data_IF_353495758966
#
_entry.id   IF_353495758966
#
_cell.length_a   1.000
_cell.length_b   1.000
_cell.length_c   1.000
_cell.angle_alpha   90.00
_cell.angle_beta   90.00
_cell.angle_gamma   90.00
#
_symmetry.space_group_name_H-M   'P 1'
#
loop_
_entity.id
_entity.type
_entity.pdbx_description
1 polymer ?
#
# COMPACT_ATOMS: atom_id res chain seq x y z
N UNK A 1 51.25 -34.35 -26.59
CA UNK A 1 49.86 -34.17 -25.54
C UNK A 1 49.42 -32.84 -25.72
N UNK A 2 48.80 -32.10 -26.61
CA UNK A 2 48.44 -30.83 -26.32
C UNK A 2 46.78 -30.61 -25.58
N UNK A 3 46.61 -30.52 -24.11
CA UNK A 3 45.48 -30.25 -23.57
C UNK A 3 44.84 -29.51 -24.13
N UNK A 4 43.51 -29.44 -24.93
CA UNK A 4 42.49 -28.26 -24.99
C UNK A 4 41.85 -27.77 -23.93
N UNK A 5 42.12 -26.69 -23.64
CA UNK A 5 41.60 -25.85 -22.27
C UNK A 5 40.07 -25.48 -23.23
N UNK A 6 38.77 -26.17 -23.10
CA UNK A 6 37.75 -25.18 -23.23
C UNK A 6 37.21 -24.25 -22.49
N UNK A 7 37.78 -22.69 -22.63
CA UNK A 7 37.07 -21.87 -21.69
C UNK A 7 35.67 -21.88 -22.44
N UNK A 8 35.12 -22.23 -21.58
CA UNK A 8 33.31 -22.40 -21.49
C UNK A 8 32.90 -20.66 -21.47
N UNK A 9 32.83 -19.62 -22.77
CA UNK A 9 32.25 -18.92 -22.51
C UNK A 9 30.89 -18.56 -21.97
N UNK A 10 30.22 -18.47 -21.12
CA UNK A 10 28.80 -17.95 -20.77
C UNK A 10 29.00 -17.15 -21.19
N UNK A 11 27.91 -17.38 -22.12
CA UNK A 11 26.84 -16.31 -22.66
C UNK A 11 26.07 -16.07 -22.10
N UNK A 12 25.89 -14.40 -21.44
CA UNK A 12 25.22 -14.12 -20.31
C UNK A 12 23.56 -14.24 -21.46
N UNK A 13 22.40 -14.94 -21.11
CA UNK A 13 21.28 -15.18 -22.07
C UNK A 13 20.80 -13.44 -21.54
N UNK A 14 20.63 -12.71 -22.78
CA UNK A 14 19.61 -11.37 -22.72
C UNK A 14 18.63 -11.83 -22.06
N UNK A 15 18.08 -11.25 -21.35
CA UNK A 15 16.67 -11.14 -20.35
C UNK A 15 15.49 -11.25 -21.57
N UNK A 16 14.51 -11.75 -21.73
CA UNK A 16 13.72 -12.42 -22.49
C UNK A 16 12.83 -11.44 -22.23
N UNK A 17 11.95 -10.92 -22.98
CA UNK A 17 10.68 -9.87 -22.27
C UNK A 17 9.75 -10.27 -21.90
N UNK A 18 9.32 -11.17 -21.49
CA UNK A 18 8.21 -12.40 -21.25
C UNK A 18 7.37 -12.15 -20.02
N UNK A 19 8.13 -11.50 -19.21
CA UNK A 19 7.61 -11.46 -18.10
C UNK A 19 6.24 -10.64 -17.73
N UNK A 20 5.18 -11.39 -17.15
CA UNK A 20 3.79 -10.55 -17.26
C UNK A 20 3.68 -10.21 -15.68
N UNK A 21 3.11 -9.07 -15.28
CA UNK A 21 3.01 -8.83 -13.53
C UNK A 21 1.54 -8.47 -13.39
N UNK A 22 0.28 -9.04 -12.60
CA UNK A 22 -0.82 -8.74 -12.65
C UNK A 22 -0.94 -8.33 -11.07
N UNK A 23 -1.79 -6.99 -11.30
CA UNK A 23 -2.37 -6.63 -9.72
C UNK A 23 -4.08 -6.77 -9.93
N UNK A 24 -3.72 -7.93 -8.79
CA UNK A 24 -5.63 -8.06 -8.26
C UNK A 24 -5.93 -7.01 -7.33
N UNK A 25 -7.50 -6.56 -7.16
CA UNK A 25 -8.04 -6.02 -6.36
C UNK A 25 -7.28 -4.50 -6.40
N UNK A 26 -7.14 -4.32 -7.42
CA UNK A 26 -6.51 -2.92 -7.61
C UNK A 26 -7.72 -1.65 -7.74
N UNK A 27 -7.90 -0.45 -7.02
CA UNK A 27 -8.88 0.54 -6.93
C UNK A 27 -8.41 0.93 -8.24
N UNK A 28 -10.02 1.25 -9.03
CA UNK A 28 -9.87 1.97 -10.57
C UNK A 28 -9.44 3.48 -9.98
N UNK A 29 -8.53 4.40 -11.10
CA UNK A 29 -8.51 5.86 -10.73
C UNK A 29 -7.27 5.67 -9.97
N UNK A 30 -6.35 4.52 -9.21
CA UNK A 30 -5.20 4.76 -8.57
C UNK A 30 -4.55 4.66 -9.41
N UNK A 31 -3.32 4.89 -9.63
CA UNK A 31 -1.74 4.62 -10.28
C UNK A 31 -0.87 3.35 -9.95
N UNK A 32 -0.61 2.62 -10.54
CA UNK A 32 0.28 1.71 -9.76
C UNK A 32 1.60 1.72 -11.06
N UNK A 33 2.78 1.95 -10.32
CA UNK A 33 3.57 1.94 -11.01
C UNK A 33 4.79 0.66 -10.43
N UNK A 34 5.72 -0.03 -11.48
CA UNK A 34 6.19 -0.88 -11.12
C UNK A 34 8.34 -0.32 -11.37
N UNK A 35 8.60 -1.03 -10.75
CA UNK A 35 10.32 -0.46 -11.17
C UNK A 35 11.14 -1.22 -11.09
N UNK A 36 12.10 -1.82 -11.61
CA UNK A 36 13.06 -2.79 -11.69
C UNK A 36 14.10 -2.93 -10.90
N UNK A 37 14.48 -3.36 -9.90
CA UNK A 37 15.65 -2.87 -9.18
C UNK A 37 17.05 -3.82 -9.30
N UNK A 38 16.80 -5.21 -9.72
CA UNK A 38 17.90 -5.91 -10.78
C UNK A 38 17.38 -6.87 -11.85
N UNK A 39 18.50 -7.06 -12.46
CA UNK A 39 18.09 -7.79 -13.46
C UNK A 39 18.22 -9.33 -12.87
N UNK A 40 17.78 -10.10 -13.72
CA UNK A 40 17.43 -11.47 -13.49
C UNK A 40 18.72 -12.27 -14.66
N UNK A 41 19.34 -12.91 -14.02
CA UNK A 41 20.16 -13.79 -14.98
C UNK A 41 19.78 -15.56 -14.95
N UNK A 42 20.00 -16.30 -15.79
CA UNK A 42 20.09 -17.64 -15.15
C UNK A 42 20.67 -18.48 -16.42
N UNK A 43 20.77 -19.97 -15.36
CA UNK A 43 21.35 -21.33 -16.24
C UNK A 43 20.31 -22.28 -15.82
N UNK A 44 19.68 -22.93 -17.05
CA UNK A 44 18.77 -23.42 -16.20
C UNK A 44 17.77 -22.75 -16.11
N UNK A 45 17.15 -23.48 -14.40
CA UNK A 45 16.57 -23.43 -13.20
C UNK A 45 17.19 -22.43 -12.58
N UNK A 46 18.28 -22.47 -12.57
CA UNK A 46 19.49 -21.59 -11.11
C UNK A 46 18.17 -20.02 -11.50
N UNK A 47 18.45 -19.23 -10.53
CA UNK A 47 18.16 -17.81 -11.21
C UNK A 47 18.82 -16.96 -9.83
N UNK A 48 19.66 -16.03 -10.41
CA UNK A 48 20.88 -15.05 -9.69
C UNK A 48 20.34 -13.46 -10.76
N UNK A 49 20.50 -12.66 -9.38
CA UNK A 49 20.39 -11.29 -9.72
C UNK A 49 21.78 -10.27 -9.57
N UNK A 50 21.37 -9.86 -10.58
CA UNK A 50 22.52 -8.50 -10.39
C UNK A 50 22.46 -7.54 -10.98
N UNK A 51 23.10 -6.45 -9.86
CA UNK A 51 22.60 -4.90 -10.34
C UNK A 51 24.08 -4.46 -11.35
N UNK A 52 23.63 -3.37 -12.20
CA UNK A 52 24.81 -2.92 -12.80
C UNK A 52 24.99 -1.15 -12.37
N UNK A 53 26.07 -0.79 -11.91
CA UNK A 53 26.43 0.14 -11.18
C UNK A 53 26.46 1.23 -12.26
N UNK A 54 25.41 2.19 -12.39
CA UNK A 54 25.51 3.24 -13.60
C UNK A 54 26.88 4.11 -13.70
N UNK A 55 27.44 4.54 -12.71
CA UNK A 55 28.24 6.02 -12.79
C UNK A 55 28.81 6.16 -11.43
N UNK A 56 29.67 6.71 -10.79
CA UNK A 56 30.03 7.35 -9.53
C UNK A 56 29.08 7.59 -8.58
N UNK A 57 27.94 8.40 -9.28
CA UNK A 57 26.96 9.16 -8.33
C UNK A 57 26.21 8.40 -8.43
N UNK A 58 26.19 6.88 -8.56
CA UNK A 58 24.56 6.08 -8.40
C UNK A 58 24.39 5.93 -7.16
N UNK A 59 23.68 6.84 -7.02
CA UNK A 59 22.68 7.21 -5.50
C UNK A 59 21.95 5.67 -4.84
N UNK A 60 21.22 4.83 -5.74
CA UNK A 60 20.79 3.09 -5.25
C UNK A 60 22.24 2.77 -5.24
N UNK A 61 23.23 2.59 -5.95
CA UNK A 61 24.56 1.68 -5.46
C UNK A 61 24.89 1.84 -4.04
N UNK A 62 25.22 3.31 -4.12
CA UNK A 62 25.46 4.14 -2.40
C UNK A 62 24.85 3.65 -1.69
N UNK A 63 23.33 3.17 -1.49
CA UNK A 63 22.19 2.81 -0.61
C UNK A 63 22.40 1.35 -0.29
N UNK A 64 22.32 0.80 -1.37
CA UNK A 64 22.60 -0.93 -1.33
C UNK A 64 24.26 -1.50 -0.98
N UNK A 65 25.12 -0.34 -0.89
CA UNK A 65 26.34 -0.76 -0.01
C UNK A 65 26.34 0.10 0.77
N UNK A 66 25.44 0.51 1.47
CA UNK A 66 25.75 1.05 2.96
C UNK A 66 26.00 -0.08 4.20
N UNK A 67 26.56 0.28 4.73
CA UNK A 67 27.07 -0.88 5.91
C UNK A 67 26.70 -0.51 7.50
N UNK A 68 26.10 0.94 7.35
CA UNK A 68 25.82 1.73 8.33
C UNK A 68 23.93 1.22 8.64
N UNK A 69 23.64 0.99 7.65
CA UNK A 69 22.17 0.80 6.89
C UNK A 69 21.63 -0.57 7.31
N UNK A 70 21.49 -1.34 9.25
CA UNK A 70 21.12 -2.34 9.39
C UNK A 70 20.05 -2.64 8.93
N UNK A 71 19.12 -1.70 8.46
CA UNK A 71 17.90 -2.24 7.54
C UNK A 71 17.84 -2.69 5.83
N UNK A 72 18.97 -2.97 5.62
CA UNK A 72 19.33 -3.14 3.95
C UNK A 72 19.59 -4.77 4.08
N UNK A 73 18.41 -5.07 3.16
CA UNK A 73 17.77 -6.77 3.02
C UNK A 73 19.22 -7.18 2.13
N UNK A 74 20.25 -6.25 1.37
CA UNK A 74 20.47 -6.65 0.28
C UNK A 74 22.34 -6.79 0.43
N UNK A 75 22.70 -7.82 0.12
CA UNK A 75 24.55 -7.84 -0.35
C UNK A 75 24.52 -8.15 -1.50
N UNK A 76 25.70 -7.08 -1.76
CA UNK A 76 26.08 -7.10 -3.26
C UNK A 76 27.63 -7.28 -3.48
N UNK A 77 27.96 -8.47 -3.93
CA UNK A 77 29.03 -9.09 -4.24
C UNK A 77 29.63 -8.58 -6.05
N UNK A 78 30.96 -7.97 -5.54
CA UNK A 78 31.78 -7.60 -6.99
C UNK A 78 31.18 -9.33 -7.76
N UNK A 79 31.37 -9.10 -9.05
CA UNK A 79 31.51 -10.02 -9.97
C UNK A 79 33.15 -9.82 -10.68
N UNK A 80 33.48 -10.82 -11.68
CA UNK A 80 34.53 -10.60 -12.83
C UNK A 80 34.07 -9.42 -13.65
N UNK A 81 33.20 -9.18 -14.31
CA UNK A 81 32.79 -7.74 -15.11
C UNK A 81 32.73 -6.95 -14.04
N UNK A 82 33.01 -5.73 -14.52
CA UNK A 82 33.45 -3.99 -13.98
C UNK A 82 32.27 -3.23 -14.02
N UNK A 83 32.19 -2.92 -12.79
CA UNK A 83 30.43 -2.86 -12.26
C UNK A 83 29.31 -3.19 -12.44
N UNK A 84 29.65 -4.73 -12.11
CA UNK A 84 28.22 -5.67 -12.67
C UNK A 84 28.43 -6.10 -10.68
N UNK A 85 27.78 -6.37 -10.28
CA UNK A 85 27.19 -7.27 -9.22
C UNK A 85 26.18 -7.92 -8.86
N UNK A 86 26.53 -9.32 -8.01
CA UNK A 86 26.08 -10.22 -7.91
C UNK A 86 24.59 -9.20 -6.73
N UNK A 87 23.81 -9.47 -6.29
CA UNK A 87 23.08 -9.81 -5.23
C UNK A 87 22.31 -10.46 -4.63
N UNK A 88 22.49 -10.75 -3.53
CA UNK A 88 21.82 -11.95 -2.37
C UNK A 88 21.05 -10.87 -1.51
N UNK A 89 19.63 -11.86 -1.12
CA UNK A 89 19.07 -11.44 0.12
C UNK A 89 19.86 -12.13 1.22
N UNK A 90 19.36 -11.34 2.55
CA UNK A 90 19.76 -11.55 3.79
C UNK A 90 18.83 -12.75 3.73
N UNK A 91 19.31 -13.63 4.74
CA UNK A 91 18.89 -15.04 5.18
C UNK A 91 17.46 -14.73 5.82
N UNK A 92 17.93 -13.80 6.83
CA UNK A 92 16.75 -13.33 7.83
C UNK A 92 15.58 -12.04 7.49
N UNK A 93 15.97 -11.60 6.06
CA UNK A 93 14.66 -10.40 5.63
C UNK A 93 13.77 -11.08 4.99
N UNK A 94 12.83 -10.73 5.95
CA UNK A 94 11.74 -10.93 5.21
C UNK A 94 10.92 -10.13 4.11
N UNK A 95 9.99 -10.65 3.62
CA UNK A 95 9.01 -9.87 2.24
C UNK A 95 8.94 -9.04 2.53
N UNK A 96 8.10 -8.44 3.67
CA UNK A 96 8.39 -6.94 4.57
C UNK A 96 9.31 -6.32 4.42
N UNK A 97 10.31 -6.75 5.18
CA UNK A 97 11.09 -5.70 5.53
C UNK A 97 11.75 -5.15 3.62
N UNK A 98 11.45 -6.43 2.90
CA UNK A 98 12.49 -5.80 1.55
C UNK A 98 11.50 -4.59 1.19
N UNK A 99 10.13 -4.59 0.98
CA UNK A 99 9.05 -3.98 0.46
C UNK A 99 9.09 -2.38 1.27
N UNK A 100 9.02 -2.71 2.71
CA UNK A 100 9.75 -1.38 3.70
C UNK A 100 10.93 -0.43 2.97
N UNK A 101 11.73 -1.31 2.86
CA UNK A 101 13.12 -0.88 2.50
C UNK A 101 13.31 -0.21 1.35
N UNK A 102 12.71 -0.74 0.16
CA UNK A 102 12.18 -0.49 -0.86
C UNK A 102 11.48 1.05 -1.08
N UNK A 103 10.68 0.73 -0.28
CA UNK A 103 9.72 1.80 -0.53
C UNK A 103 10.16 3.47 0.18
N UNK A 104 11.18 2.83 1.09
CA UNK A 104 12.02 4.06 1.79
C UNK A 104 13.13 4.81 0.67
N UNK A 105 13.33 3.65 -0.45
CA UNK A 105 14.36 4.00 -1.33
C UNK A 105 13.61 3.95 -2.84
N UNK A 106 12.06 4.46 -2.65
CA UNK A 106 11.67 4.45 -3.98
C UNK A 106 12.02 5.51 -5.23
N UNK A 107 12.35 6.74 -4.11
CA UNK A 107 12.89 7.81 -4.95
C UNK A 107 14.02 7.94 -5.98
N UNK A 108 14.99 6.48 -5.36
CA UNK A 108 16.44 6.15 -5.91
C UNK A 108 16.55 5.21 -7.03
N UNK A 109 15.11 4.56 -7.36
CA UNK A 109 14.33 3.78 -8.57
C UNK A 109 14.36 4.03 -9.61
N UNK A 110 14.90 3.62 -11.31
CA UNK A 110 14.22 4.06 -11.94
C UNK A 110 12.85 3.38 -12.36
N UNK A 111 11.68 3.83 -12.80
CA UNK A 111 10.54 4.05 -12.85
C UNK A 111 10.16 3.37 -14.07
N UNK A 112 9.91 1.35 -14.37
CA UNK A 112 10.18 0.98 -15.70
C UNK A 112 8.52 1.09 -16.35
N UNK A 113 7.25 1.20 -15.56
CA UNK A 113 6.12 2.04 -16.00
C UNK A 113 5.20 1.55 -15.30
N UNK A 114 4.00 2.35 -15.25
CA UNK A 114 2.84 2.98 -14.69
C UNK A 114 1.55 2.84 -15.57
N UNK A 115 0.54 2.38 -14.93
CA UNK A 115 -0.68 2.34 -15.66
C UNK A 115 -1.72 2.67 -14.19
N UNK A 116 -2.98 3.65 -14.48
CA UNK A 116 -3.79 4.23 -13.64
C UNK A 116 -4.85 2.74 -14.15
N UNK A 117 -5.11 2.33 -12.99
CA UNK A 117 -6.14 0.88 -12.88
C UNK A 117 -7.55 1.71 -13.63
N UNK A 118 -8.02 1.39 -14.46
CA UNK A 118 -9.21 1.27 -15.05
C UNK A 118 -10.68 -0.24 -14.62
N UNK A 119 -10.01 -0.72 -13.64
CA UNK A 119 -10.39 -1.67 -13.03
C UNK A 119 -10.01 -2.28 -11.88
N UNK A 120 -10.58 -2.91 -11.08
CA UNK A 120 -10.18 -4.33 -10.15
C UNK A 120 -8.39 -4.89 -10.57
N UNK A 121 -8.42 -5.17 -11.90
CA UNK A 121 -6.89 -5.83 -12.42
C UNK A 121 -6.38 -4.83 -13.45
N UNK A 122 -4.56 -4.43 -12.66
CA UNK A 122 -3.93 -3.65 -13.53
C UNK A 122 -2.93 -5.19 -14.09
N UNK A 123 -2.65 -5.17 -15.98
CA UNK A 123 -1.66 -5.80 -15.82
C UNK A 123 -0.58 -4.80 -16.88
N UNK A 124 0.91 -5.52 -16.11
CA UNK A 124 2.02 -5.19 -17.11
C UNK A 124 2.66 -6.44 -17.99
N UNK A 125 2.91 -6.71 -18.94
CA UNK A 125 3.36 -7.33 -20.24
C UNK A 125 4.69 -6.66 -20.33
N UNK A 126 5.36 -8.12 -21.26
CA UNK A 126 6.74 -7.91 -22.05
C UNK A 126 7.47 -7.28 -21.01
N UNK A 127 8.14 -7.80 -19.59
CA UNK A 127 8.65 -6.71 -18.69
C UNK A 127 9.67 -8.28 -19.09
N UNK A 128 11.13 -7.24 -18.75
CA UNK A 128 12.17 -8.32 -19.00
C UNK A 128 12.63 -9.11 -18.06
N UNK A 129 13.22 -10.18 -17.60
CA UNK A 129 12.98 -11.09 -16.23
C UNK A 129 13.97 -10.18 -14.85
N UNK A 130 13.81 -9.82 -13.67
CA UNK A 130 14.43 -9.32 -13.58
C UNK A 130 13.72 -9.14 -11.67
N UNK A 131 13.79 -8.54 -10.50
CA UNK A 131 13.45 -8.35 -9.26
C UNK A 131 12.78 -7.09 -9.50
N UNK A 132 11.21 -6.73 -8.79
CA UNK A 132 10.07 -5.85 -9.29
C UNK A 132 10.10 -5.06 -7.76
N UNK A 133 9.77 -3.69 -7.75
CA UNK A 133 9.32 -3.49 -6.53
C UNK A 133 8.21 -2.86 -7.49
N UNK A 134 6.62 -2.89 -6.85
CA UNK A 134 5.76 -2.27 -7.34
C UNK A 134 5.16 -1.27 -6.23
N UNK A 135 4.47 -0.44 -6.99
CA UNK A 135 4.37 0.80 -6.13
C UNK A 135 2.75 0.53 -5.89
N UNK A 136 2.10 -0.48 -5.22
CA UNK A 136 0.41 -0.33 -4.56
C UNK A 136 0.82 0.58 -3.11
N UNK A 137 -0.65 0.92 -2.97
CA UNK A 137 -1.07 1.12 -1.44
C UNK A 137 -0.05 0.26 -0.10
N UNK A 138 0.75 -0.64 -1.22
CA UNK A 138 1.05 -1.48 0.28
C UNK A 138 2.85 -1.51 -0.06
N UNK A 139 2.71 -0.92 -1.34
CA UNK A 139 4.39 -1.87 -1.75
C UNK A 139 4.47 -3.33 -1.84
N UNK A 140 5.05 -4.14 -3.11
CA UNK A 140 5.19 -4.94 -3.32
C UNK A 140 7.25 -5.50 -3.68
N UNK A 141 7.70 -6.35 -3.04
CA UNK A 141 8.54 -6.94 -4.16
C UNK A 141 8.33 -8.44 -4.59
N UNK A 142 8.69 -8.90 -6.15
CA UNK A 142 8.31 -10.04 -6.86
C UNK A 142 9.15 -9.87 -7.78
N UNK A 143 9.98 -11.56 -7.61
CA UNK A 143 10.54 -11.78 -9.01
C UNK A 143 9.71 -12.39 -10.14
N UNK A 144 10.60 -11.72 -11.11
CA UNK A 144 9.66 -12.27 -12.61
C UNK A 144 11.09 -12.91 -13.14
N UNK A 145 10.87 -14.37 -13.41
CA UNK A 145 11.88 -15.02 -14.05
C UNK A 145 11.37 -16.23 -14.48
N UNK A 146 12.70 -17.03 -15.57
CA UNK A 146 11.90 -18.25 -16.32
C UNK A 146 11.53 -19.25 -15.62
N UNK A 147 11.47 -19.15 -14.21
CA UNK A 147 10.62 -20.29 -13.52
C UNK A 147 8.87 -19.42 -12.81
N UNK A 148 8.93 -18.15 -12.61
CA UNK A 148 8.00 -17.66 -12.58
C UNK A 148 8.01 -16.37 -13.92
N UNK A 149 7.64 -16.87 -15.16
CA UNK A 149 7.55 -15.70 -15.85
C UNK A 149 6.10 -14.94 -15.22
N UNK A 150 5.01 -15.45 -14.83
CA UNK A 150 3.53 -14.84 -15.01
C UNK A 150 3.51 -14.76 -13.12
N UNK A 151 3.70 -13.27 -12.62
CA UNK A 151 3.84 -12.85 -11.24
C UNK A 151 2.30 -12.10 -11.48
N UNK A 152 1.32 -12.77 -9.97
CA UNK A 152 0.29 -12.06 -9.78
C UNK A 152 0.51 -11.39 -8.08
N UNK A 153 0.01 -10.17 -7.79
CA UNK A 153 0.09 -9.79 -6.37
C UNK A 153 -1.58 -9.26 -6.26
N UNK A 154 -2.21 -9.38 -5.05
CA UNK A 154 -3.08 -8.78 -4.43
C UNK A 154 -2.83 -8.04 -4.02
N UNK A 155 -3.56 -6.27 -4.61
CA UNK A 155 -3.12 -5.39 -3.83
C UNK A 155 -4.83 -5.57 -2.68
N UNK A 156 -3.86 -5.27 -1.23
CA UNK A 156 -4.91 -5.65 0.20
C UNK A 156 -4.75 -4.39 -0.15
N UNK A 157 -6.02 -3.36 -0.63
CA UNK A 157 -6.90 -1.96 -0.56
C UNK A 157 -7.38 -2.77 0.32
N UNK A 158 -7.59 -1.81 1.66
CA UNK A 158 -9.09 -1.85 2.10
C UNK A 158 -9.40 -0.52 2.19
N UNK A 159 -10.60 -0.16 1.04
CA UNK A 159 -11.30 0.73 1.60
C UNK A 159 -11.73 0.37 2.82
N UNK A 160 -12.54 1.83 3.71
CA UNK A 160 -13.22 1.86 4.28
C UNK A 160 -14.55 0.66 3.60
N UNK A 161 -15.42 -0.16 4.21
CA UNK A 161 -16.94 -0.87 3.97
C UNK A 161 -17.60 0.56 3.81
N UNK A 162 -18.15 1.04 2.62
CA UNK A 162 -19.35 2.04 2.89
C UNK A 162 -20.24 1.29 2.31
N UNK A 163 -20.31 0.05 1.92
CA UNK A 163 -21.64 -0.66 1.65
C UNK A 163 -22.74 -0.94 2.82
N UNK A 164 -22.05 -1.35 3.92
CA UNK A 164 -22.68 -0.86 5.28
C UNK A 164 -22.21 -0.05 6.75
N UNK A 165 -22.09 0.96 5.51
CA UNK A 165 -21.61 2.67 5.88
C UNK A 165 -22.97 3.74 5.30
N UNK A 166 -23.19 4.68 6.19
CA UNK A 166 -23.90 5.76 5.53
C UNK A 166 -24.32 6.73 6.82
N UNK A 167 -25.36 7.52 6.76
CA UNK A 167 -26.11 7.88 7.56
C UNK A 167 -27.41 7.94 7.74
N UNK A 168 -28.09 7.46 8.75
CA UNK A 168 -29.35 7.13 9.67
C UNK A 168 -29.41 7.66 10.65
N UNK A 169 -30.76 7.69 10.18
CA UNK A 169 -31.59 7.99 11.71
C UNK A 169 -32.09 6.94 12.13
N UNK A 170 -31.70 7.30 13.49
CA UNK A 170 -32.35 6.69 14.89
C UNK A 170 -33.69 6.58 15.19
N UNK A 171 -34.70 5.34 14.98
CA UNK A 171 -36.02 5.63 15.33
C UNK A 171 -36.29 4.45 16.45
N UNK A 172 -36.19 4.46 17.54
CA UNK A 172 -36.38 3.38 18.21
C UNK A 172 -35.86 2.10 18.33
N UNK A 173 -34.31 2.31 17.65
CA UNK A 173 -33.33 1.44 18.14
C UNK A 173 -32.98 1.08 16.26
N UNK A 174 -33.85 1.01 15.71
CA UNK A 174 -33.98 0.87 14.23
C UNK A 174 -33.34 2.07 13.26
N UNK A 175 -33.13 1.46 12.10
CA UNK A 175 -31.91 2.60 11.07
C UNK A 175 -32.93 2.69 10.17
N UNK A 176 -33.18 4.19 9.96
CA UNK A 176 -34.14 4.24 8.61
C UNK A 176 -33.51 5.69 7.74
N UNK A 177 -33.46 5.54 6.50
CA UNK A 177 -32.67 7.27 5.56
C UNK A 177 -33.91 8.14 5.58
N UNK A 178 -34.82 7.76 5.82
CA UNK A 178 -36.10 8.89 6.13
C UNK A 178 -37.00 8.96 7.32
N UNK A 179 -37.04 10.06 7.47
CA UNK A 179 -37.97 9.95 8.86
C UNK A 179 -38.55 11.77 8.64
N UNK A 180 -39.76 11.92 9.02
CA UNK A 180 -40.37 13.11 9.34
C UNK A 180 -40.28 13.88 10.66
N UNK A 181 -39.83 14.95 10.82
CA UNK A 181 -39.93 15.71 12.17
C UNK A 181 -40.37 17.13 11.87
N UNK A 182 -40.99 17.54 13.31
CA UNK A 182 -41.73 19.05 13.30
C UNK A 182 -40.69 20.17 13.46
N UNK A 183 -40.57 21.26 13.60
CA UNK A 183 -40.19 22.54 13.85
C UNK A 183 -39.67 22.18 15.20
N UNK A 184 -38.34 22.29 16.16
CA UNK A 184 -38.28 21.83 17.37
C UNK A 184 -37.82 20.59 17.81
N UNK A 185 -38.66 19.43 16.77
CA UNK A 185 -37.97 18.27 17.16
C UNK A 185 -36.63 17.91 16.92
N UNK A 186 -36.05 16.69 17.81
CA UNK A 186 -34.51 16.19 17.97
C UNK A 186 -34.90 14.86 16.99
N UNK A 187 -34.01 15.16 16.28
CA UNK A 187 -33.54 13.56 15.35
C UNK A 187 -32.08 12.99 15.81
N UNK A 188 -31.92 11.92 15.87
CA UNK A 188 -30.78 10.60 15.99
C UNK A 188 -30.49 10.51 15.26
N UNK A 189 -28.70 10.79 15.00
CA UNK A 189 -28.44 9.92 13.69
C UNK A 189 -27.24 9.36 14.18
N UNK A 190 -27.00 8.31 13.03
CA UNK A 190 -26.17 7.56 13.42
C UNK A 190 -25.40 7.02 12.44
N UNK A 191 -24.21 7.16 12.23
CA UNK A 191 -22.91 6.90 11.28
C UNK A 191 -22.38 5.53 11.63
N UNK A 192 -22.62 4.05 10.58
CA UNK A 192 -21.91 3.35 11.30
C UNK A 192 -20.92 3.57 9.99
N UNK A 193 -19.58 2.57 10.31
CA UNK A 193 -18.44 2.66 9.49
C UNK A 193 -17.47 1.57 9.88
N UNK A 194 -17.08 0.62 8.88
CA UNK A 194 -16.03 -0.34 9.32
C UNK A 194 -14.64 0.64 8.75
N UNK A 195 -13.87 1.23 9.76
CA UNK A 195 -12.72 1.47 9.54
C UNK A 195 -11.87 0.65 9.90
N UNK A 196 -10.81 0.62 8.72
CA UNK A 196 -9.33 0.47 8.91
C UNK A 196 -8.38 1.34 9.20
N UNK A 197 -7.02 1.13 9.62
CA UNK A 197 -6.26 2.02 10.18
C UNK A 197 -5.20 1.49 8.98
N UNK A 198 -4.78 0.36 8.37
CA UNK A 198 -3.82 -0.06 7.69
C UNK A 198 -4.14 -0.25 6.01
N UNK A 199 -3.30 -0.15 5.54
CA UNK A 199 -3.28 -0.58 3.88
C UNK A 199 -2.12 -0.87 4.21
N UNK A 200 -2.09 -2.54 3.91
CA UNK A 200 -0.20 -3.41 3.78
C UNK A 200 0.07 -2.83 5.50
N UNK A 201 1.27 -2.45 4.83
CA UNK A 201 2.25 -2.23 5.95
C UNK A 201 2.32 -0.37 6.80
N UNK A 202 1.36 0.44 5.67
CA UNK A 202 1.38 1.77 6.02
C UNK A 202 0.13 1.51 7.39
N UNK A 203 0.17 2.20 8.34
CA UNK A 203 -1.08 2.46 8.99
C UNK A 203 -1.35 4.17 8.83
N UNK A 204 -2.55 3.92 8.90
CA UNK A 204 -3.51 5.55 8.97
C UNK A 204 -2.74 6.48 10.19
N UNK A 205 -1.93 7.31 10.36
CA UNK A 205 -2.00 8.47 11.01
C UNK A 205 -2.82 9.59 11.36
N UNK A 206 -4.12 9.52 10.93
CA UNK A 206 -5.34 9.96 11.21
C UNK A 206 -6.42 9.31 10.26
N UNK A 207 -7.88 9.37 10.75
CA UNK A 207 -9.10 8.76 10.08
C UNK A 207 -9.96 9.71 10.72
N UNK A 208 -10.46 10.74 9.62
CA UNK A 208 -11.23 11.88 9.65
C UNK A 208 -13.27 11.48 8.72
N UNK A 209 -14.05 11.98 9.95
CA UNK A 209 -15.06 11.48 9.35
C UNK A 209 -15.71 13.11 9.31
N UNK A 210 -16.20 13.62 8.18
CA UNK A 210 -16.91 14.96 8.09
C UNK A 210 -18.57 14.78 7.59
N UNK A 211 -19.11 15.35 8.64
CA UNK A 211 -20.70 15.32 8.44
C UNK A 211 -20.71 17.26 8.28
N UNK A 212 -21.48 17.46 7.04
CA UNK A 212 -21.95 18.38 7.29
C UNK A 212 -23.40 18.49 7.43
N UNK A 213 -23.45 19.51 8.19
CA UNK A 213 -25.51 19.72 8.53
C UNK A 213 -26.27 20.30 7.61
N UNK A 214 -27.04 20.21 6.72
CA UNK A 214 -28.01 21.19 6.28
C UNK A 214 -28.60 22.47 6.89
N UNK A 215 -29.18 22.75 5.67
CA UNK A 215 -29.62 24.03 6.61
C UNK A 215 -31.21 23.85 7.28
N UNK A 216 -31.41 24.07 8.72
CA UNK A 216 -32.09 24.17 8.80
C UNK A 216 -32.48 22.92 10.01
N UNK A 217 -30.80 22.94 10.58
CA UNK A 217 -30.41 21.75 11.64
C UNK A 217 -29.69 22.16 12.37
N UNK A 218 -29.88 22.35 13.67
CA UNK A 218 -28.82 23.04 14.74
C UNK A 218 -28.21 21.47 15.31
N UNK A 219 -27.17 21.08 15.57
CA UNK A 219 -26.42 20.22 16.38
C UNK A 219 -26.29 20.66 17.71
N UNK A 220 -26.90 19.30 18.40
CA UNK A 220 -27.21 19.19 20.21
C UNK A 220 -25.63 19.30 20.81
N UNK A 221 -24.21 19.30 20.22
CA UNK A 221 -23.54 18.71 21.06
C UNK A 221 -23.29 18.16 21.77
N UNK A 222 -23.90 16.61 21.40
CA UNK A 222 -23.53 15.70 21.87
C UNK A 222 -23.07 14.25 20.87
N UNK A 223 -22.13 14.40 20.38
CA UNK A 223 -21.50 13.74 19.24
C UNK A 223 -20.71 12.27 20.18
N UNK A 224 -21.06 11.22 19.94
CA UNK A 224 -20.29 10.01 21.10
C UNK A 224 -20.05 9.34 19.70
N UNK A 225 -18.77 8.60 19.83
CA UNK A 225 -17.91 7.73 19.21
C UNK A 225 -18.04 6.39 20.06
N UNK A 226 -18.16 5.68 19.20
CA UNK A 226 -17.72 4.38 19.67
C UNK A 226 -16.87 3.10 18.77
N UNK A 227 -15.77 2.24 19.42
CA UNK A 227 -14.96 1.65 18.44
C UNK A 227 -15.22 0.20 19.02
N UNK A 228 -15.67 -1.14 18.35
CA UNK A 228 -16.29 -1.86 18.39
C UNK A 228 -16.84 -1.99 20.13
N UNK A 229 -18.08 -1.45 20.14
CA UNK A 229 -18.92 -1.39 21.35
C UNK A 229 -18.30 -0.83 22.59
N UNK A 230 -17.24 0.15 22.71
CA UNK A 230 -16.66 1.07 23.62
C UNK A 230 -16.51 2.22 22.81
N UNK A 231 -17.32 2.91 23.77
CA UNK A 231 -17.17 4.31 24.02
C UNK A 231 -15.91 5.28 24.09
N UNK A 232 -15.75 6.10 22.88
CA UNK A 232 -14.40 6.88 23.12
C UNK A 232 -14.84 8.32 24.03
N UNK A 233 -13.88 8.61 24.31
CA UNK A 233 -13.64 9.80 25.29
C UNK A 233 -12.80 10.70 24.10
N UNK A 234 -13.83 11.86 23.71
CA UNK A 234 -13.54 12.77 22.37
C UNK A 234 -13.33 14.15 22.73
N UNK A 235 -12.45 14.43 22.83
CA UNK A 235 -11.79 16.07 22.85
C UNK A 235 -13.06 16.54 22.75
N UNK A 236 -13.88 17.82 23.09
CA UNK A 236 -14.67 18.36 22.25
C UNK A 236 -13.61 19.70 22.23
N UNK A 237 -14.03 19.75 20.55
CA UNK A 237 -13.60 20.91 19.56
C UNK A 237 -14.69 22.17 19.66
N UNK A 238 -14.28 23.16 19.98
CA UNK A 238 -15.11 23.98 20.19
C UNK A 238 -15.70 24.87 18.73
N UNK A 239 -15.25 24.41 17.65
CA UNK A 239 -15.04 25.19 16.67
C UNK A 239 -16.40 23.78 15.81
N UNK A 240 -16.34 22.83 16.18
CA UNK A 240 -17.72 21.44 15.74
C UNK A 240 -19.31 22.41 15.70
N UNK A 241 -19.54 23.71 14.66
CA UNK A 241 -21.13 23.93 14.86
C UNK A 241 -21.58 23.60 13.83
N UNK A 242 -20.95 23.10 12.52
CA UNK A 242 -21.44 23.15 11.44
C UNK A 242 -21.05 21.74 10.61
N UNK A 243 -19.59 21.07 10.97
CA UNK A 243 -18.79 20.43 10.71
C UNK A 243 -18.40 19.03 11.14
N UNK A 244 -18.97 18.02 11.95
CA UNK A 244 -18.35 17.10 12.95
C UNK A 244 -16.77 16.16 12.25
N UNK A 245 -16.20 16.98 13.02
CA UNK A 245 -14.96 16.26 12.30
C UNK A 245 -14.18 15.69 13.72
N UNK A 246 -14.63 13.70 13.33
CA UNK A 246 -13.71 13.04 14.49
C UNK A 246 -12.39 12.92 14.35
N UNK A 247 -11.15 13.48 14.35
CA UNK A 247 -10.24 12.95 14.13
C UNK A 247 -9.27 11.92 15.29
N UNK A 248 -9.39 10.60 14.91
CA UNK A 248 -8.46 9.38 15.24
C UNK A 248 -6.79 9.52 15.14
N UNK A 249 -6.16 9.99 16.40
CA UNK A 249 -5.28 10.00 16.26
C UNK A 249 -4.21 8.80 16.74
N UNK A 250 -3.18 8.30 16.69
CA UNK A 250 -2.18 7.49 16.68
C UNK A 250 -3.45 6.09 17.35
N UNK A 251 -3.32 5.47 16.22
CA UNK A 251 -3.49 3.84 16.75
C UNK A 251 -2.03 3.22 16.19
N UNK A 252 -1.25 2.62 17.23
CA UNK A 252 0.02 2.11 17.09
C UNK A 252 -0.17 0.67 16.66
N UNK A 253 -1.25 0.01 16.00
CA UNK A 253 -1.42 -1.34 16.00
C UNK A 253 -2.57 -1.44 14.55
N UNK A 254 -2.43 -2.29 13.84
CA UNK A 254 -3.45 -2.49 12.80
C UNK A 254 -4.78 -3.14 13.43
N UNK A 255 -5.88 -2.36 12.94
CA UNK A 255 -7.33 -2.83 13.32
C UNK A 255 -7.96 -2.76 12.23
N UNK A 256 -8.85 -3.74 12.28
CA UNK A 256 -10.62 -3.76 11.51
C UNK A 256 -11.63 -3.23 12.78
N UNK A 257 -11.92 -2.08 13.14
CA UNK A 257 -13.21 -2.13 13.74
C UNK A 257 -14.36 -1.49 13.35
N UNK A 258 -15.67 -2.03 13.97
CA UNK A 258 -16.86 -0.59 14.11
C UNK A 258 -16.77 0.20 14.80
N UNK A 259 -16.53 1.38 13.47
CA UNK A 259 -16.91 2.50 14.11
C UNK A 259 -18.41 3.27 14.28
N UNK A 260 -18.97 3.51 15.46
CA UNK A 260 -20.45 3.93 15.42
C UNK A 260 -20.34 5.71 15.87
N UNK A 261 -20.37 6.21 15.37
CA UNK A 261 -20.94 7.85 15.54
C UNK A 261 -22.60 8.10 15.60
N UNK A 262 -22.63 8.21 17.17
CA UNK A 262 -24.22 8.94 17.03
C UNK A 262 -24.06 10.44 17.61
N UNK A 263 -25.54 10.97 17.14
CA UNK A 263 -25.61 12.35 17.65
C UNK A 263 -26.71 13.04 17.41
N UNK A 264 -26.89 13.45 18.58
CA UNK A 264 -29.20 14.26 18.33
C UNK A 264 -28.38 16.02 17.47
N UNK A 265 -29.49 16.21 16.61
CA UNK A 265 -29.34 17.41 16.26
C UNK A 265 -31.36 18.02 16.15
N UNK A 266 -31.24 19.38 16.06
CA UNK A 266 -32.70 19.73 16.68
C UNK A 266 -33.12 20.41 15.20
N UNK A 267 -34.61 20.32 14.56
CA UNK A 267 -34.76 20.80 13.58
C UNK A 267 -35.18 22.28 13.93
N UNK A 268 -34.94 23.26 13.37
CA UNK A 268 -34.67 24.82 13.36
C UNK A 268 -36.47 25.45 12.64
#
# INVERSE_FOLDING_TARGET
MATLLLVGVCTAAVAENDGTLTIQNATAGQTYAIYKVFDATYSGTNISYTYTKTGESDALFAALTDTEDALNPFVLTATVVENVYNVTINADATAEAISEWLTAHKDLLTQTASQVAASSTVVFENLPYGYYYVTSTLGAAVSIDTVTPNVTIIDKNQEPDWDNGGKYIDVDGGRVYINSANIGETLNFVVPVVATNGVGDKLATSYIIDDTLPTGITFNDDLKVWIDDKKLVIDEDPECRRVCQVRLKRLGRRFKHKLLLRRSDRYI
#
